data_IF_822817348268
#
_entry.id   IF_822817348268
#
_cell.length_a   1.000
_cell.length_b   1.000
_cell.length_c   1.000
_cell.angle_alpha   90.00
_cell.angle_beta   90.00
_cell.angle_gamma   90.00
#
_symmetry.space_group_name_H-M   'P 1'
#
loop_
_entity.id
_entity.type
_entity.pdbx_description
1 polymer ?
#
# COMPACT_ATOMS: atom_id res chain seq x y z
N UNK A 1 -0.44 0.51 -23.69
CA UNK A 1 -0.02 -0.07 -22.53
C UNK A 1 1.12 0.95 -22.06
N UNK A 2 1.33 1.22 -21.56
CA UNK A 2 2.62 1.93 -20.62
C UNK A 2 3.07 1.94 -19.38
N UNK A 3 4.22 2.07 -19.49
CA UNK A 3 4.82 1.26 -17.85
C UNK A 3 5.79 1.92 -17.53
N UNK A 4 5.86 2.28 -16.43
CA UNK A 4 6.99 3.53 -15.16
C UNK A 4 8.08 2.36 -14.83
N UNK A 5 8.93 2.00 -14.79
CA UNK A 5 10.06 0.96 -13.66
C UNK A 5 10.39 1.36 -12.47
N UNK A 6 10.60 1.22 -11.20
CA UNK A 6 10.88 1.90 -10.41
C UNK A 6 11.83 0.67 -9.88
N UNK A 7 13.02 1.03 -9.74
CA UNK A 7 14.11 0.46 -9.00
C UNK A 7 14.17 0.57 -7.67
N UNK A 8 14.48 -0.60 -6.86
CA UNK A 8 14.19 -0.08 -5.54
C UNK A 8 15.40 0.82 -4.44
N UNK A 9 16.64 0.67 -5.72
CA UNK A 9 17.84 1.53 -5.16
C UNK A 9 17.27 3.05 -5.10
N UNK A 10 16.11 3.35 -6.12
CA UNK A 10 15.97 5.12 -6.85
C UNK A 10 15.16 5.54 -5.97
N UNK A 11 14.05 4.32 -4.82
CA UNK A 11 13.50 5.13 -3.92
C UNK A 11 14.19 6.12 -2.88
N UNK A 12 13.40 7.36 -2.26
CA UNK A 12 14.01 8.03 -1.28
C UNK A 12 14.33 7.32 0.07
N UNK A 13 15.10 7.13 0.73
CA UNK A 13 15.70 6.74 1.95
C UNK A 13 15.87 7.92 3.24
N UNK A 14 15.49 7.64 3.85
CA UNK A 14 15.46 7.66 5.18
C UNK A 14 16.34 7.23 6.51
N UNK A 15 16.58 7.57 7.18
CA UNK A 15 17.26 6.74 8.42
C UNK A 15 16.94 7.82 9.89
N UNK A 16 16.05 7.67 10.83
CA UNK A 16 16.39 8.55 11.91
C UNK A 16 16.71 7.61 12.91
N UNK A 17 17.69 6.40 12.56
CA UNK A 17 17.35 5.37 13.62
C UNK A 17 16.56 4.39 14.56
N UNK A 18 15.66 5.18 14.96
CA UNK A 18 14.39 4.79 14.95
C UNK A 18 13.52 4.29 13.96
N UNK A 19 13.54 4.87 12.68
CA UNK A 19 12.57 4.19 11.58
C UNK A 19 13.53 4.53 10.68
N UNK A 20 13.74 3.79 9.61
CA UNK A 20 14.48 3.44 8.38
C UNK A 20 13.27 3.07 7.67
N UNK A 21 13.12 4.11 6.39
CA UNK A 21 11.92 4.99 5.57
C UNK A 21 12.35 4.34 3.98
N UNK A 22 11.81 3.92 2.97
CA UNK A 22 11.72 4.04 1.77
C UNK A 22 10.43 4.41 1.07
N UNK A 23 10.88 5.60 0.63
CA UNK A 23 9.55 6.32 -0.09
C UNK A 23 9.70 5.90 -1.79
N UNK A 24 8.81 5.51 -2.20
CA UNK A 24 8.06 5.55 -3.74
C UNK A 24 8.01 6.56 -4.71
N UNK A 25 7.33 7.55 -3.79
CA UNK A 25 7.07 8.95 -3.88
C UNK A 25 7.93 9.84 -3.19
N UNK A 26 7.39 11.50 -4.27
CA UNK A 26 8.17 12.69 -2.66
C UNK A 26 7.25 12.55 -1.67
N UNK A 27 8.44 11.91 -0.41
CA UNK A 27 7.71 12.56 0.78
C UNK A 27 8.74 13.02 2.26
N UNK A 28 8.27 13.41 2.72
CA UNK A 28 8.84 14.51 3.70
C UNK A 28 10.24 14.89 2.95
N UNK A 29 11.68 14.88 3.44
CA UNK A 29 12.51 15.63 2.89
C UNK A 29 13.31 15.33 1.95
N UNK A 30 12.40 14.02 1.02
CA UNK A 30 13.11 13.64 -0.05
C UNK A 30 12.06 14.07 -0.91
N UNK A 31 12.99 14.94 -2.37
CA UNK A 31 11.77 15.27 -3.42
C UNK A 31 12.69 14.68 -4.77
N UNK A 32 11.37 14.30 -5.71
CA UNK A 32 12.17 14.17 -6.94
C UNK A 32 10.83 14.69 -7.75
N UNK A 33 10.87 15.73 -8.48
CA UNK A 33 9.72 15.94 -9.66
C UNK A 33 9.16 15.22 -10.37
N UNK A 34 9.71 13.64 -10.90
CA UNK A 34 9.24 12.97 -11.73
C UNK A 34 8.75 11.75 -10.95
N UNK A 35 8.56 11.95 -9.29
CA UNK A 35 8.05 10.77 -8.47
C UNK A 35 7.16 11.44 -7.33
N UNK A 36 6.45 12.16 -8.35
CA UNK A 36 5.11 12.85 -6.67
C UNK A 36 3.86 11.77 -6.46
N UNK A 37 3.37 11.29 -7.67
CA UNK A 37 2.77 10.14 -7.57
C UNK A 37 2.13 9.26 -8.63
N UNK A 38 1.79 8.15 -8.62
CA UNK A 38 1.13 7.06 -10.02
C UNK A 38 -0.47 7.43 -9.80
N UNK A 39 -0.90 7.93 -10.33
CA UNK A 39 -2.58 8.52 -10.67
C UNK A 39 -2.78 8.68 -8.97
N UNK A 40 -4.03 8.44 -8.43
CA UNK A 40 -4.66 9.11 -7.25
C UNK A 40 -3.42 8.23 -6.11
N UNK A 41 -2.57 7.33 -6.40
CA UNK A 41 -1.86 6.95 -5.86
C UNK A 41 -0.75 7.94 -5.16
N UNK A 42 -0.77 8.35 -3.80
CA UNK A 42 0.34 9.65 -3.58
C UNK A 42 1.28 9.00 -2.33
N UNK A 43 1.16 8.21 -2.12
CA UNK A 43 2.61 7.65 -0.84
C UNK A 43 2.75 5.99 -1.56
N UNK A 44 3.58 5.93 -1.19
CA UNK A 44 3.88 4.38 -0.97
C UNK A 44 5.01 4.12 -0.44
N UNK A 45 5.07 4.15 1.42
CA UNK A 45 6.60 4.07 2.27
C UNK A 45 6.39 2.46 2.63
N UNK A 46 7.86 1.80 2.56
CA UNK A 46 7.67 0.43 3.08
C UNK A 46 8.98 0.98 4.40
N UNK A 47 8.39 0.62 5.36
CA UNK A 47 8.43 1.63 6.81
C UNK A 47 9.26 0.33 7.57
N UNK A 48 10.44 0.59 8.13
CA UNK A 48 10.69 -0.27 9.59
C UNK A 48 10.80 0.60 10.91
N UNK A 49 10.15 0.35 11.46
CA UNK A 49 10.23 0.72 12.81
C UNK A 49 10.54 -0.11 14.23
N UNK A 50 11.60 0.43 14.87
CA UNK A 50 12.09 0.05 15.96
C UNK A 50 11.24 0.16 17.03
N UNK A 51 11.54 -1.06 17.90
CA UNK A 51 10.70 -1.46 19.58
C UNK A 51 10.34 -0.43 20.12
N UNK A 52 8.52 -0.12 20.45
CA UNK A 52 8.34 0.73 21.33
C UNK A 52 8.23 2.27 21.08
N UNK A 53 8.77 2.65 19.27
CA UNK A 53 9.23 3.60 18.78
C UNK A 53 7.69 3.88 17.34
N UNK A 54 7.65 4.88 17.12
CA UNK A 54 6.76 5.33 15.96
C UNK A 54 6.71 6.86 15.95
N UNK A 55 5.47 7.38 15.37
CA UNK A 55 4.71 8.96 15.16
C UNK A 55 3.86 9.05 16.14
N UNK A 56 4.40 10.10 16.93
CA UNK A 56 3.59 10.82 17.83
C UNK A 56 2.24 11.52 16.97
N UNK A 57 1.47 12.31 17.86
CA UNK A 57 -0.04 13.26 17.33
C UNK A 57 0.46 14.04 16.06
N UNK A 58 -0.28 13.65 14.88
CA UNK A 58 -0.02 14.18 13.92
C UNK A 58 -1.34 14.50 12.91
N UNK A 59 -1.53 15.36 12.59
CA UNK A 59 -3.15 15.84 11.71
C UNK A 59 -2.91 15.03 10.04
N UNK A 60 -4.01 14.80 9.68
CA UNK A 60 -4.37 14.52 8.27
C UNK A 60 -5.69 14.88 7.76
N UNK A 61 -6.18 15.20 6.51
CA UNK A 61 -7.23 15.89 6.17
C UNK A 61 -7.61 15.13 4.56
N UNK A 62 -8.16 15.23 4.25
CA UNK A 62 -8.88 14.50 3.14
C UNK A 62 -7.95 13.79 2.09
N UNK A 63 -7.50 12.58 2.84
CA UNK A 63 -6.98 11.49 2.37
C UNK A 63 -7.16 10.09 2.89
N UNK A 64 -7.28 9.50 2.05
CA UNK A 64 -7.11 7.67 2.26
C UNK A 64 -5.55 7.13 2.77
N UNK A 65 -6.27 6.74 4.16
CA UNK A 65 -4.45 6.38 4.65
C UNK A 65 -4.53 4.50 4.75
N UNK A 66 -3.95 3.80 4.10
CA UNK A 66 -4.12 2.59 4.27
C UNK A 66 -2.76 1.88 5.31
N UNK A 67 -3.04 1.27 6.37
CA UNK A 67 -1.78 0.60 6.31
C UNK A 67 -1.82 -0.99 6.19
N UNK A 68 -1.01 -1.65 5.87
CA UNK A 68 -0.45 -2.99 5.65
C UNK A 68 1.08 -3.04 6.39
N UNK A 69 0.65 -3.86 7.63
CA UNK A 69 1.62 -4.90 8.41
C UNK A 69 2.18 -6.36 7.61
N UNK A 70 3.57 -5.63 7.24
CA UNK A 70 4.01 -7.11 6.76
C UNK A 70 4.92 -7.91 7.49
N UNK A 71 5.52 -7.62 8.93
CA UNK A 71 5.64 -8.15 9.77
C UNK A 71 5.61 -7.21 11.28
N UNK A 72 5.39 -7.86 12.70
CA UNK A 72 5.23 -7.37 13.31
C UNK A 72 3.76 -6.44 13.96
N UNK A 73 3.20 -5.49 15.00
CA UNK A 73 1.72 -5.01 14.98
C UNK A 73 1.88 -3.76 15.12
N UNK A 74 1.19 -3.04 14.75
CA UNK A 74 1.11 -1.32 14.66
C UNK A 74 0.10 -1.02 15.77
N UNK A 75 0.35 -0.40 16.83
CA UNK A 75 -0.75 0.61 17.72
C UNK A 75 -0.95 2.05 16.77
N UNK A 76 -2.06 2.26 16.83
CA UNK A 76 -2.72 2.91 16.36
C UNK A 76 -3.92 3.96 17.59
N UNK A 77 -3.76 5.00 17.58
CA UNK A 77 -4.60 5.80 18.27
C UNK A 77 -5.17 7.15 18.00
N UNK A 78 -6.29 7.49 17.64
CA UNK A 78 -6.99 8.71 17.13
C UNK A 78 -7.99 9.63 18.04
N UNK A 79 -7.93 10.78 17.15
CA UNK A 79 -8.83 12.00 18.04
C UNK A 79 -10.61 11.36 17.62
N UNK A 80 -11.10 10.48 16.89
CA UNK A 80 -12.41 10.02 17.33
C UNK A 80 -12.45 8.77 18.23
N UNK A 81 -11.41 8.49 18.82
CA UNK A 81 -11.78 7.42 20.22
C UNK A 81 -10.99 6.02 20.10
N UNK A 82 -10.83 5.40 18.82
CA UNK A 82 -10.03 4.22 18.54
C UNK A 82 -8.86 4.25 19.14
N UNK A 83 -8.45 3.01 19.75
CA UNK A 83 -6.89 2.56 20.41
C UNK A 83 -6.86 1.53 19.71
N UNK A 84 -6.50 1.16 18.14
CA UNK A 84 -6.62 -0.38 18.11
C UNK A 84 -4.60 -0.79 18.03
N UNK A 85 -4.55 -2.53 17.53
CA UNK A 85 -3.69 -2.93 17.38
C UNK A 85 -4.06 -3.98 16.25
N UNK A 86 -2.79 -2.97 14.88
CA UNK A 86 -3.11 -3.95 13.35
C UNK A 86 -2.11 -5.15 13.60
N UNK A 87 -2.23 -6.06 13.35
CA UNK A 87 -1.42 -7.14 13.07
C UNK A 87 -0.93 -7.51 11.52
N UNK A 88 0.36 -8.00 11.30
CA UNK A 88 0.56 -8.40 10.05
C UNK A 88 -0.49 -9.83 9.85
N UNK A 89 -1.11 -9.57 8.54
CA UNK A 89 -2.16 -10.56 8.34
C UNK A 89 -3.69 -9.74 8.49
N UNK A 90 -3.39 -8.39 8.69
CA UNK A 90 -4.63 -7.47 9.07
C UNK A 90 -4.31 -6.27 8.02
N UNK A 91 -5.46 -5.65 7.71
CA UNK A 91 -5.09 -4.43 6.86
C UNK A 91 -5.95 -3.43 7.79
N UNK A 92 -5.70 -1.95 7.44
CA UNK A 92 -6.17 -0.41 8.40
C UNK A 92 -6.60 0.24 7.29
N UNK A 93 -7.91 1.09 7.08
CA UNK A 93 -8.11 2.42 6.42
C UNK A 93 -8.63 3.30 7.42
N UNK A 94 -7.90 4.18 7.24
CA UNK A 94 -8.82 5.31 7.94
C UNK A 94 -8.65 6.54 6.76
N UNK A 95 -9.89 6.82 6.65
CA UNK A 95 -10.42 8.28 5.82
C UNK A 95 -10.37 9.25 6.55
N UNK A 96 -9.61 10.30 6.49
CA UNK A 96 -9.40 11.46 7.06
C UNK A 96 -10.19 12.71 6.84
N UNK A 97 -10.56 12.62 5.77
CA UNK A 97 -12.19 13.56 5.46
C UNK A 97 -11.87 15.00 6.65
N UNK A 98 -13.12 15.35 6.93
CA UNK A 98 -12.73 16.74 7.60
C UNK A 98 -11.29 16.95 8.30
N UNK A 99 -11.33 16.26 8.78
CA UNK A 99 -9.81 15.88 9.59
C UNK A 99 -9.79 15.48 10.79
N UNK A 100 -8.67 14.56 10.96
CA UNK A 100 -9.02 13.82 11.89
C UNK A 100 -7.05 14.13 12.27
N UNK A 101 -6.88 13.55 14.01
CA UNK A 101 -5.12 13.26 14.18
C UNK A 101 -5.16 12.28 14.80
N UNK A 102 -3.49 11.53 14.60
CA UNK A 102 -3.41 10.34 14.98
C UNK A 102 -2.09 10.59 15.22
N UNK A 103 -1.89 9.05 16.07
CA UNK A 103 -0.20 8.58 16.25
C UNK A 103 -0.20 6.99 15.92
N UNK A 104 0.83 6.73 15.88
CA UNK A 104 1.24 4.66 15.07
C UNK A 104 2.41 4.91 16.02
N UNK A 105 2.45 3.99 16.46
CA UNK A 105 3.66 3.30 17.73
C UNK A 105 4.00 1.61 17.22
N UNK A 106 5.18 1.11 17.41
CA UNK A 106 5.19 -0.21 17.33
C UNK A 106 4.79 -1.05 18.06
N UNK A 107 3.75 -1.44 18.41
CA UNK A 107 2.96 -2.24 19.73
C UNK A 107 4.01 -3.32 20.64
N UNK A 108 5.14 -3.52 19.66
CA UNK A 108 6.32 -4.70 20.60
C UNK A 108 6.99 -3.81 21.00
N UNK A 109 7.29 -4.07 22.22
CA UNK A 109 8.83 -3.32 22.61
C UNK A 109 10.47 -4.20 22.62
N UNK A 110 10.24 -5.10 21.90
CA UNK A 110 11.55 -5.81 21.47
C UNK A 110 11.91 -6.54 20.31
N UNK A 111 10.84 -6.38 19.10
CA UNK A 111 10.75 -6.44 17.67
C UNK A 111 10.14 -5.53 16.75
N UNK A 112 11.24 -5.17 16.00
CA UNK A 112 11.01 -4.13 14.55
C UNK A 112 9.30 -4.95 13.87
N UNK A 113 8.85 -3.79 13.54
CA UNK A 113 7.56 -3.92 12.66
C UNK A 113 7.97 -3.09 11.31
N UNK A 114 7.84 -3.96 10.43
CA UNK A 114 7.98 -3.75 8.47
C UNK A 114 6.59 -3.32 8.10
N UNK A 115 5.70 -2.46 7.58
CA UNK A 115 4.88 -2.08 7.38
C UNK A 115 4.82 -1.38 5.99
N UNK A 116 3.75 -1.52 4.96
CA UNK A 116 3.43 -0.19 4.08
C UNK A 116 2.56 0.44 4.58
N UNK A 117 2.88 1.69 4.16
CA UNK A 117 1.74 2.98 4.55
C UNK A 117 1.91 3.34 3.09
N UNK A 118 0.10 3.65 2.59
CA UNK A 118 0.40 3.87 1.49
C UNK A 118 -1.24 5.58 1.71
N UNK A 119 -0.95 6.12 0.75
CA UNK A 119 -1.75 7.58 0.67
C UNK A 119 -2.40 7.45 -0.57
N UNK A 120 -4.30 7.62 -0.50
CA UNK A 120 -4.72 7.71 -2.09
C UNK A 120 -5.43 8.78 -2.20
N UNK A 121 -5.47 9.98 -2.69
CA UNK A 121 -6.45 11.08 -3.05
C UNK A 121 -7.52 10.80 -3.45
N UNK A 122 -8.48 11.09 -2.26
CA UNK A 122 -9.82 10.44 -2.73
C UNK A 122 -10.41 11.02 -3.62
N UNK A 123 -11.80 10.87 -4.17
CA UNK A 123 -12.97 11.28 -4.68
C UNK A 123 -13.98 11.73 -4.64
N UNK A 124 -13.85 12.36 -3.23
CA UNK A 124 -15.07 12.95 -2.35
C UNK A 124 -13.89 13.74 -0.74
N UNK A 125 -14.30 14.90 -1.06
CA UNK A 125 -13.36 15.71 -0.12
C UNK A 125 -14.68 15.76 1.30
N UNK A 126 -14.11 16.67 2.74
CA UNK A 126 -14.81 16.74 3.72
C UNK A 126 -16.32 15.62 3.80
N UNK A 127 -15.13 14.67 3.78
CA UNK A 127 -16.12 13.20 4.80
C UNK A 127 -16.43 13.06 5.79
N UNK A 128 -17.24 12.68 6.94
CA UNK A 128 -16.68 12.03 7.93
C UNK A 128 -15.45 11.24 8.29
N UNK A 129 -14.99 11.53 9.13
CA UNK A 129 -13.55 10.83 9.48
C UNK A 129 -14.09 9.43 9.88
N UNK A 130 -13.39 8.29 9.62
CA UNK A 130 -13.68 6.97 10.06
C UNK A 130 -12.42 5.84 9.91
N UNK A 131 -12.47 5.18 10.59
CA UNK A 131 -11.32 3.94 10.62
C UNK A 131 -12.22 2.86 11.00
N UNK A 132 -11.19 1.87 10.39
CA UNK A 132 -11.95 0.21 9.82
C UNK A 132 -10.39 -0.76 9.37
N UNK A 133 -10.41 -2.08 10.26
CA UNK A 133 -9.37 -2.77 10.31
C UNK A 133 -10.23 -3.98 9.83
N UNK A 134 -9.76 -4.60 9.53
CA UNK A 134 -10.26 -6.53 8.75
C UNK A 134 -8.89 -7.22 8.64
N UNK A 135 -9.25 -8.75 9.74
CA UNK A 135 -8.14 -9.43 9.39
C UNK A 135 -8.40 -10.26 7.94
N UNK A 136 -7.38 -10.81 7.47
CA UNK A 136 -7.65 -11.56 5.82
C UNK A 136 -6.78 -12.90 5.90
N UNK A 137 -7.20 -13.62 5.70
CA UNK A 137 -6.82 -15.30 5.32
C UNK A 137 -5.30 -14.94 4.22
N UNK A 138 -4.49 -15.14 4.74
CA UNK A 138 -3.26 -15.65 3.90
C UNK A 138 -3.93 -16.81 3.06
N UNK A 139 -4.04 -17.97 3.75
CA UNK A 139 -4.03 -18.71 2.94
C UNK A 139 -5.04 -18.28 0.98
N UNK A 140 -5.78 -17.81 1.66
CA UNK A 140 -6.59 -16.89 -0.19
C UNK A 140 -5.89 -16.36 -0.66
N UNK A 141 -4.48 -15.94 -0.84
CA UNK A 141 -3.82 -15.29 -1.42
C UNK A 141 -2.56 -16.56 -2.67
N UNK A 142 -2.61 -17.72 -2.13
CA UNK A 142 -2.02 -18.80 -2.74
C UNK A 142 -2.56 -18.89 -4.53
N UNK A 143 -2.08 -18.34 -5.31
CA UNK A 143 -2.45 -17.85 -6.97
C UNK A 143 -3.22 -17.36 -7.09
N UNK A 144 -3.53 -16.58 -6.01
CA UNK A 144 -5.23 -15.47 -6.57
C UNK A 144 -4.96 -14.67 -6.12
N UNK A 145 -5.77 -13.43 -6.54
CA UNK A 145 -5.59 -11.96 -5.90
C UNK A 145 -6.56 -11.82 -5.05
N UNK A 146 -6.43 -11.90 -3.65
CA UNK A 146 -6.73 -10.95 -2.28
C UNK A 146 -7.11 -10.16 -2.56
N UNK A 147 -8.58 -9.75 -2.58
CA UNK A 147 -8.69 -8.11 -2.43
C UNK A 147 -8.76 -7.47 -0.88
N UNK A 148 -7.97 -6.53 -0.56
CA UNK A 148 -7.91 -6.14 0.89
C UNK A 148 -8.60 -4.48 0.68
N UNK A 149 -8.53 -4.17 -0.44
CA UNK A 149 -9.53 -2.81 -0.23
C UNK A 149 -10.52 -2.58 -1.73
N UNK A 150 -11.51 -1.92 -1.63
CA UNK A 150 -12.03 -1.44 -2.94
C UNK A 150 -12.73 -0.03 -3.10
N UNK A 151 -13.55 0.68 -3.93
CA UNK A 151 -14.43 1.86 -3.36
C UNK A 151 -15.59 1.08 -2.90
N UNK A 152 -15.97 0.10 -3.26
CA UNK A 152 -17.64 -0.43 -2.35
C UNK A 152 -17.92 -1.28 -1.22
N UNK A 153 -18.41 -0.82 -0.31
CA UNK A 153 -18.42 -1.02 1.20
C UNK A 153 -19.43 -2.60 1.56
N UNK A 154 -19.89 -2.91 0.32
CA UNK A 154 -20.07 -4.16 0.01
C UNK A 154 -19.38 -5.18 -0.43
N UNK A 155 -17.98 -5.10 -0.99
CA UNK A 155 -17.37 -5.65 -1.52
C UNK A 155 -16.48 -6.62 0.11
N UNK A 156 -16.00 -7.52 -0.49
CA UNK A 156 -15.14 -8.05 0.66
C UNK A 156 -13.80 -7.29 0.96
N UNK A 157 -13.05 -7.25 2.36
CA UNK A 157 -12.21 -6.59 2.96
C UNK A 157 -12.71 -5.15 3.13
N UNK A 158 -11.90 -3.98 2.91
CA UNK A 158 -12.21 -2.46 3.21
C UNK A 158 -12.64 -1.66 2.09
N UNK A 159 -13.10 -0.65 2.39
CA UNK A 159 -13.61 0.68 1.64
C UNK A 159 -13.17 1.69 1.46
N UNK A 160 -12.73 2.53 0.48
CA UNK A 160 -12.06 3.84 0.38
C UNK A 160 -13.01 4.28 -0.28
N UNK A 161 -13.07 5.94 -0.20
CA UNK A 161 -13.37 7.64 -0.97
C UNK A 161 -12.74 7.18 -2.30
N UNK A 162 -12.38 6.32 -3.09
CA UNK A 162 -11.72 6.37 -4.45
C UNK A 162 -12.07 5.36 -5.20
N UNK A 163 -11.81 5.48 -6.37
CA UNK A 163 -12.54 4.38 -7.20
C UNK A 163 -10.99 3.08 -7.43
N UNK A 164 -11.00 2.91 -6.85
CA UNK A 164 -9.00 2.45 -6.59
C UNK A 164 -9.20 0.78 -5.56
N UNK A 165 -8.25 0.01 -6.05
CA UNK A 165 -8.71 -1.49 -5.74
C UNK A 165 -7.25 -1.88 -5.04
N UNK A 166 -7.06 -2.49 -4.06
CA UNK A 166 -6.04 -2.96 -3.32
C UNK A 166 -6.00 -4.69 -3.82
N UNK A 167 -4.76 -5.03 -4.11
CA UNK A 167 -4.82 -6.64 -3.96
C UNK A 167 -3.52 -7.01 -3.76
N UNK A 168 -3.74 -8.27 -3.01
CA UNK A 168 -2.13 -9.18 -2.72
C UNK A 168 -2.12 -10.22 -2.91
N UNK A 169 -1.20 -10.53 -3.57
CA UNK A 169 -1.03 -12.63 -4.21
C UNK A 169 0.06 -12.76 -3.65
N UNK A 170 0.28 -13.89 -2.99
CA UNK A 170 1.31 -15.60 -3.09
C UNK A 170 1.34 -16.21 -4.36
N UNK A 171 2.98 -15.91 -5.07
CA UNK A 171 2.49 -16.44 -6.60
C UNK A 171 3.62 -17.96 -5.96
N UNK A 172 3.32 -18.76 -6.59
CA UNK A 172 3.87 -20.37 -6.70
C UNK A 172 5.01 -19.76 -7.73
N UNK A 173 6.12 -20.74 -7.72
CA UNK A 173 7.35 -20.62 -8.88
C UNK A 173 6.60 -21.13 -9.50
N UNK A 174 7.29 -20.45 -11.04
CA UNK A 174 6.72 -20.51 -12.86
C UNK A 174 5.68 -20.82 -12.66
N UNK A 175 4.52 -20.03 -12.20
CA UNK A 175 3.07 -19.49 -12.39
C UNK A 175 2.74 -18.64 -12.77
N UNK A 176 1.93 -18.08 -13.58
CA UNK A 176 1.78 -16.95 -14.62
C UNK A 176 0.13 -16.79 -14.28
N UNK A 177 -0.37 -15.36 -13.91
CA UNK A 177 -1.47 -14.65 -13.45
C UNK A 177 -2.01 -13.69 -14.16
N UNK A 178 -3.13 -13.34 -14.79
CA UNK A 178 -3.79 -12.07 -15.17
C UNK A 178 -4.48 -11.09 -14.40
N UNK A 179 -3.90 -9.87 -14.10
CA UNK A 179 -4.54 -8.89 -13.38
C UNK A 179 -5.19 -8.27 -14.54
N UNK A 180 -7.10 -8.17 -14.38
CA UNK A 180 -7.80 -7.40 -15.51
C UNK A 180 -8.45 -6.02 -14.12
N UNK A 181 -7.90 -5.56 -15.00
CA UNK A 181 -7.82 -4.13 -14.28
C UNK A 181 -9.79 -3.73 -14.01
N UNK A 182 -9.75 -3.22 -12.86
CA UNK A 182 -11.56 -3.79 -12.33
C UNK A 182 -12.19 -1.97 -13.40
N UNK A 183 -11.55 -1.09 -13.68
CA UNK A 183 -12.12 0.28 -14.30
C UNK A 183 -11.20 0.97 -14.91
N UNK A 184 -12.15 0.87 -16.47
CA UNK A 184 -11.29 1.89 -17.31
C UNK A 184 -10.69 3.08 -17.04
N UNK A 185 -9.43 3.16 -17.51
CA UNK A 185 -9.09 4.40 -17.16
C UNK A 185 -7.75 4.51 -15.80
N UNK A 186 -7.82 3.87 -15.03
CA UNK A 186 -6.64 3.38 -14.39
C UNK A 186 -6.13 3.09 -14.42
N UNK A 187 -4.86 3.17 -13.52
CA UNK A 187 -3.25 2.31 -13.77
C UNK A 187 -3.21 1.10 -12.58
N UNK A 188 -2.74 0.48 -12.79
CA UNK A 188 -2.33 -0.45 -11.74
C UNK A 188 -0.30 -0.21 -10.95
N UNK A 189 -0.22 -0.07 -10.19
CA UNK A 189 1.16 0.27 -9.33
C UNK A 189 1.13 -1.49 -8.63
N UNK A 190 2.78 -1.92 -9.51
CA UNK A 190 2.82 -3.14 -8.92
C UNK A 190 3.76 -2.96 -8.14
N UNK A 191 3.94 -3.47 -6.64
CA UNK A 191 4.94 -3.58 -6.03
C UNK A 191 5.40 -4.81 -5.46
N UNK A 192 6.64 -5.20 -5.76
CA UNK A 192 7.43 -6.88 -5.65
C UNK A 192 7.43 -6.51 -4.42
N UNK A 193 7.00 -7.33 -3.46
CA UNK A 193 7.79 -7.69 -1.73
C UNK A 193 8.27 -8.59 -1.68
N UNK A 194 8.13 -9.59 -2.40
CA UNK A 194 9.05 -11.15 -2.25
C UNK A 194 9.53 -11.49 -4.00
N UNK A 195 10.47 -12.50 -3.52
CA UNK A 195 10.38 -13.25 -4.88
C UNK A 195 11.19 -12.36 -6.01
N UNK A 196 11.28 -13.20 -7.36
CA UNK A 196 11.33 -12.45 -8.63
C UNK A 196 10.48 -12.53 -9.72
N UNK A 197 9.77 -11.95 -10.33
CA UNK A 197 8.51 -12.00 -11.00
C UNK A 197 9.10 -11.28 -12.44
N UNK A 198 8.31 -11.66 -13.56
CA UNK A 198 8.07 -10.72 -14.91
C UNK A 198 7.01 -10.18 -15.04
N UNK A 199 6.84 -8.80 -15.53
CA UNK A 199 5.66 -8.31 -15.45
C UNK A 199 5.30 -7.22 -16.85
N UNK A 200 4.57 -7.93 -17.60
CA UNK A 200 4.75 -6.88 -18.79
C UNK A 200 6.18 -7.39 -19.86
N UNK A 201 6.82 -8.06 -19.74
CA UNK A 201 8.09 -8.56 -20.09
C UNK A 201 9.31 -7.54 -19.45
N UNK A 202 8.62 -6.69 -18.10
CA UNK A 202 9.78 -6.04 -17.31
C UNK A 202 10.23 -6.74 -16.04
N UNK A 203 11.59 -7.36 -16.03
CA UNK A 203 11.53 -7.96 -14.41
C UNK A 203 11.74 -7.13 -13.48
N UNK A 204 11.10 -7.57 -12.45
CA UNK A 204 11.40 -7.83 -10.91
C UNK A 204 12.03 -8.22 -10.08
N UNK A 205 12.78 -7.13 -9.27
CA UNK A 205 13.37 -7.63 -8.05
C UNK A 205 12.55 -7.56 -6.85
N UNK A 206 13.11 -7.73 -5.70
CA UNK A 206 12.95 -7.29 -4.50
C UNK A 206 12.90 -6.02 -4.06
N UNK A 207 11.78 -5.47 -3.79
CA UNK A 207 11.09 -4.38 -3.49
C UNK A 207 11.32 -3.25 -4.65
N UNK A 208 11.46 -3.75 -5.83
CA UNK A 208 10.66 -3.18 -7.07
C UNK A 208 9.62 -2.66 -7.77
N UNK A 209 9.41 -1.61 -8.12
CA UNK A 209 7.99 -1.69 -8.54
C UNK A 209 7.79 -2.03 -10.20
N UNK A 210 6.28 -1.91 -10.37
CA UNK A 210 6.15 -1.06 -12.11
C UNK A 210 4.74 -0.60 -11.86
N UNK A 211 5.08 0.77 -12.44
CA UNK A 211 3.58 1.24 -12.99
C UNK A 211 3.13 0.93 -14.41
N UNK A 212 1.69 0.56 -14.65
CA UNK A 212 1.37 0.33 -16.05
C UNK A 212 -0.20 0.66 -16.38
N UNK A 213 -0.28 1.29 -17.01
CA UNK A 213 -1.82 1.97 -17.61
C UNK A 213 -1.83 1.75 -18.67
N UNK A 214 -3.10 2.13 -19.57
CA UNK A 214 -3.83 2.42 -21.04
C UNK A 214 -3.42 0.75 -21.75
N UNK A 215 -3.80 0.01 -20.24
CA UNK A 215 -4.09 -1.13 -20.89
C UNK A 215 -5.64 -1.84 -19.99
N UNK A 216 -6.21 -3.38 -20.16
CA UNK A 216 -6.84 -3.70 -19.56
C UNK A 216 -6.53 -4.69 -18.82
N UNK A 217 -5.10 -5.28 -18.85
CA UNK A 217 -4.94 -6.23 -18.35
C UNK A 217 -3.16 -6.50 -18.04
N UNK A 218 -2.83 -6.98 -17.23
CA UNK A 218 -1.74 -7.34 -17.28
C UNK A 218 -1.09 -8.62 -17.00
N UNK A 219 -0.34 -9.24 -17.46
CA UNK A 219 0.45 -10.39 -17.36
C UNK A 219 1.25 -10.50 -16.10
N UNK A 220 1.19 -11.09 -15.19
CA UNK A 220 2.14 -11.51 -14.17
C UNK A 220 2.79 -13.03 -14.15
N UNK A 221 4.44 -13.53 -14.74
CA UNK A 221 4.82 -14.20 -14.09
C UNK A 221 5.83 -14.27 -13.04
N UNK A 222 5.47 -15.27 -12.49
CA UNK A 222 6.47 -15.66 -11.34
C UNK A 222 7.81 -16.20 -11.33
N UNK A 223 9.13 -16.13 -11.28
CA UNK A 223 10.49 -17.05 -11.71
C UNK A 223 10.54 -17.53 -10.20
N UNK A 224 10.33 -17.30 -8.94
CA UNK A 224 10.41 -17.76 -7.92
C UNK A 224 8.88 -16.93 -6.96
N UNK A 225 9.17 -18.32 -5.82
CA UNK A 225 7.80 -18.02 -4.66
C UNK A 225 8.19 -16.39 -4.46
N UNK A 226 6.89 -15.63 -4.12
CA UNK A 226 6.87 -14.47 -3.37
C UNK A 226 5.81 -13.95 -3.42
N UNK A 227 5.77 -12.74 -3.30
CA UNK A 227 4.35 -11.87 -2.31
C UNK A 227 4.33 -10.92 -3.67
N UNK A 228 3.14 -10.56 -4.03
CA UNK A 228 3.30 -8.52 -4.95
C UNK A 228 1.94 -8.39 -4.01
N UNK A 229 2.14 -6.84 -3.82
CA UNK A 229 0.67 -5.74 -4.06
C UNK A 229 0.52 -4.98 -5.02
N UNK A 230 -0.88 -5.36 -5.51
CA UNK A 230 -1.12 -4.41 -6.54
C UNK A 230 -2.08 -3.25 -6.05
N UNK A 231 -1.72 -1.88 -6.34
CA UNK A 231 -2.46 -1.00 -6.38
C UNK A 231 -3.15 -0.22 -7.67
N UNK A 232 -4.49 -0.52 -7.65
CA UNK A 232 -5.17 -0.10 -8.59
C UNK A 232 -5.94 1.40 -8.41
N UNK A 233 -5.77 2.18 -8.99
CA UNK A 233 -6.18 3.99 -9.21
C UNK A 233 -6.46 4.33 -10.51
N UNK A 234 -6.77 5.45 -10.21
CA UNK A 234 -7.61 6.20 -11.62
C UNK A 234 -6.24 6.89 -11.56
N UNK A 235 -5.67 7.05 -12.93
CA UNK A 235 -4.70 8.04 -13.42
C UNK A 235 -5.26 9.68 -13.77
N UNK A 236 -6.52 9.52 -14.11
CA UNK A 236 -6.91 11.06 -13.75
C UNK A 236 -7.84 11.44 -12.97
N UNK A 237 -7.82 12.59 -11.66
CA UNK A 237 -8.32 12.17 -10.18
C UNK A 237 -8.68 13.71 -9.77
#
# INVERSE_FOLDING_TARGET
MQLEFHAASTRGFANHGWLKANHSFSFASWFNRYRMHFGALRVLNDDIVAPGMGFGKHPHDNMEIITIPLKGSLKHEDSMGFSEVVHAGEVQVMSAGTGIYHSEFNASQTEEINLFQLWIFPNQQEVTPRYQQVAYNPAEMKDSFLQLVSPNPEDSGLWIHQTAWIHMIDMSPNTTQTYTLKHPGNGVYLMNIEGEKVIANQPLGLREALGVWETSSVEIQANTQGRLLLIEVPMQF
#
